data_IF_077226607654
#
_entry.id   IF_077226607654
#
_cell.length_a   1.000
_cell.length_b   1.000
_cell.length_c   1.000
_cell.angle_alpha   90.00
_cell.angle_beta   90.00
_cell.angle_gamma   90.00
#
_symmetry.space_group_name_H-M   'P 1'
#
loop_
_entity.id
_entity.type
_entity.pdbx_description
1 polymer ?
#
# COMPACT_ATOMS: atom_id res chain seq x y z
N UNK A 1 80.87 -11.15 -31.59
CA UNK A 1 81.66 -11.82 -30.85
C UNK A 1 80.89 -12.99 -30.35
N UNK A 2 81.54 -14.40 -30.42
CA UNK A 2 81.79 -15.52 -29.59
C UNK A 2 80.60 -15.69 -28.84
N UNK A 3 79.96 -16.76 -29.00
CA UNK A 3 79.58 -18.35 -29.01
C UNK A 3 80.54 -18.74 -27.87
N UNK A 4 79.14 -19.61 -27.27
CA UNK A 4 79.68 -20.91 -26.64
C UNK A 4 78.36 -21.87 -26.85
N UNK A 5 78.40 -22.62 -27.73
CA UNK A 5 77.27 -24.14 -27.06
C UNK A 5 77.97 -25.14 -26.30
N UNK A 6 76.82 -25.35 -25.49
CA UNK A 6 77.03 -26.38 -24.50
C UNK A 6 75.98 -27.18 -24.54
N UNK A 7 75.97 -28.79 -25.07
CA UNK A 7 75.33 -29.80 -24.68
C UNK A 7 74.50 -30.57 -24.43
N UNK A 8 73.55 -31.43 -24.67
CA UNK A 8 72.59 -31.51 -24.63
C UNK A 8 73.50 -33.16 -23.45
N UNK A 9 72.18 -33.10 -22.54
CA UNK A 9 71.42 -34.91 -22.06
C UNK A 9 70.13 -34.78 -21.73
N UNK A 10 69.47 -35.58 -22.91
CA UNK A 10 67.98 -36.32 -22.48
C UNK A 10 67.78 -36.70 -21.58
N UNK A 11 67.41 -36.78 -20.25
CA UNK A 11 66.66 -37.33 -19.33
C UNK A 11 65.58 -38.70 -20.01
N UNK A 12 66.46 -39.65 -19.78
CA UNK A 12 65.76 -41.11 -19.79
C UNK A 12 63.87 -40.69 -18.76
N UNK A 13 63.36 -41.03 -19.76
CA UNK A 13 61.81 -41.41 -19.48
C UNK A 13 61.78 -42.37 -18.54
N UNK A 14 61.41 -41.40 -17.42
CA UNK A 14 60.50 -42.81 -16.05
C UNK A 14 59.74 -43.11 -16.24
N UNK A 15 59.20 -44.44 -16.90
CA UNK A 15 58.09 -44.49 -17.01
C UNK A 15 56.86 -44.96 -15.48
N UNK A 16 56.46 -43.64 -15.13
CA UNK A 16 55.56 -43.55 -13.93
C UNK A 16 54.10 -44.36 -14.51
N UNK A 17 53.87 -45.24 -13.92
CA UNK A 17 53.24 -46.40 -14.08
C UNK A 17 52.07 -45.65 -13.45
N UNK A 18 50.57 -45.50 -14.57
CA UNK A 18 49.59 -44.56 -13.96
C UNK A 18 48.73 -45.26 -12.82
N UNK A 19 48.82 -44.25 -11.93
CA UNK A 19 48.07 -45.05 -10.72
C UNK A 19 46.51 -45.30 -10.98
N UNK A 20 46.17 -46.58 -10.98
CA UNK A 20 44.37 -47.21 -10.86
C UNK A 20 43.73 -45.86 -10.22
N UNK A 21 42.85 -45.02 -10.97
CA UNK A 21 41.99 -44.01 -10.27
C UNK A 21 41.09 -44.96 -9.05
N UNK A 22 41.51 -44.71 -7.91
CA UNK A 22 41.27 -44.74 -6.40
C UNK A 22 39.58 -44.00 -7.09
N UNK A 23 38.42 -44.97 -6.66
CA UNK A 23 37.34 -44.53 -6.97
C UNK A 23 37.06 -43.33 -6.48
N UNK A 24 36.79 -42.29 -7.09
CA UNK A 24 36.25 -41.33 -5.62
C UNK A 24 34.93 -41.30 -4.88
N UNK A 25 35.55 -40.51 -3.38
CA UNK A 25 34.91 -41.05 -2.46
C UNK A 25 33.30 -40.74 -2.81
N UNK A 26 32.83 -41.20 -3.26
CA UNK A 26 31.24 -40.90 -3.07
C UNK A 26 30.82 -40.54 -2.16
N UNK A 27 30.20 -39.00 -2.57
CA UNK A 27 30.22 -37.89 -1.27
C UNK A 27 28.72 -37.96 -1.26
N UNK A 28 27.74 -38.56 -0.68
CA UNK A 28 26.35 -39.33 -0.48
C UNK A 28 25.79 -37.93 -0.64
N UNK A 29 26.01 -37.19 -0.59
CA UNK A 29 25.01 -35.57 -0.63
C UNK A 29 25.66 -34.67 -1.42
N UNK A 30 25.60 -35.26 -2.61
CA UNK A 30 25.89 -33.60 -3.42
C UNK A 30 24.53 -33.42 -3.76
N UNK A 31 24.22 -32.44 -3.89
CA UNK A 31 22.92 -31.94 -3.94
C UNK A 31 22.38 -32.39 -5.57
N UNK A 32 22.94 -32.22 -6.25
CA UNK A 32 23.09 -32.76 -7.97
C UNK A 32 22.79 -34.35 -8.23
N UNK A 33 22.98 -35.09 -6.86
CA UNK A 33 22.34 -36.66 -7.56
C UNK A 33 21.45 -36.70 -6.40
N UNK A 34 20.43 -36.11 -6.15
CA UNK A 34 18.98 -36.53 -5.37
C UNK A 34 18.15 -36.30 -6.55
N UNK A 35 17.71 -37.50 -7.73
CA UNK A 35 16.62 -37.15 -8.59
C UNK A 35 15.74 -37.94 -7.72
N UNK A 36 14.30 -36.62 -7.34
CA UNK A 36 13.49 -37.53 -7.39
C UNK A 36 12.28 -38.19 -8.50
N UNK A 37 11.87 -39.09 -8.00
CA UNK A 37 11.40 -39.88 -8.91
C UNK A 37 9.95 -38.98 -9.09
N UNK A 38 8.48 -39.13 -10.36
CA UNK A 38 7.36 -38.79 -10.49
C UNK A 38 6.73 -38.45 -9.08
N UNK A 39 6.51 -39.61 -8.55
CA UNK A 39 5.61 -40.20 -7.15
C UNK A 39 6.30 -38.76 -6.43
N UNK A 40 7.34 -39.17 -6.15
CA UNK A 40 8.27 -37.95 -5.06
C UNK A 40 8.04 -36.43 -5.44
N UNK A 41 8.12 -36.14 -6.49
CA UNK A 41 7.82 -34.69 -6.97
C UNK A 41 6.26 -34.48 -6.88
N UNK A 42 5.42 -35.31 -7.28
CA UNK A 42 3.91 -35.01 -6.95
C UNK A 42 3.52 -35.08 -5.40
N UNK A 43 4.35 -35.59 -4.61
CA UNK A 43 4.47 -35.68 -2.88
C UNK A 43 4.75 -33.96 -2.87
N UNK A 44 6.32 -33.91 -2.97
CA UNK A 44 6.37 -32.42 -2.26
C UNK A 44 5.87 -31.57 -3.06
N UNK A 45 5.11 -31.56 -3.97
CA UNK A 45 4.31 -30.58 -5.07
C UNK A 45 3.06 -30.35 -4.29
N UNK A 46 2.51 -31.23 -3.50
CA UNK A 46 1.21 -31.48 -2.69
C UNK A 46 1.12 -31.27 -1.82
N UNK A 47 2.67 -31.13 -0.76
CA UNK A 47 3.39 -30.48 0.34
C UNK A 47 3.55 -28.88 0.55
N UNK A 48 3.76 -28.75 -0.27
CA UNK A 48 4.38 -27.32 -0.88
C UNK A 48 3.12 -26.50 -0.95
N UNK A 49 2.26 -27.14 -2.15
CA UNK A 49 0.53 -26.52 -2.17
C UNK A 49 0.27 -26.57 -1.12
N UNK A 50 -0.02 -27.19 0.11
CA UNK A 50 -0.71 -27.31 1.23
C UNK A 50 -0.17 -26.44 2.10
N UNK A 51 1.23 -25.83 2.30
CA UNK A 51 1.83 -25.26 3.06
C UNK A 51 1.40 -24.05 2.55
N UNK A 52 1.49 -23.02 1.32
CA UNK A 52 1.57 -22.19 0.42
C UNK A 52 -0.11 -21.95 0.84
N UNK A 53 -1.16 -22.50 0.96
CA UNK A 53 -2.28 -22.25 1.68
C UNK A 53 -2.77 -22.17 2.92
N UNK A 54 -2.26 -23.68 3.59
CA UNK A 54 -2.58 -23.67 5.03
C UNK A 54 -1.96 -22.93 6.05
N UNK A 55 -0.68 -22.39 5.72
CA UNK A 55 0.38 -21.89 6.78
C UNK A 55 -0.16 -20.53 6.86
N UNK A 56 -0.60 -19.59 6.07
CA UNK A 56 -1.14 -18.07 6.14
C UNK A 56 -2.88 -18.24 6.45
N UNK A 57 -3.25 -19.62 6.35
CA UNK A 57 -4.83 -19.52 7.27
C UNK A 57 -4.07 -19.87 8.42
N UNK A 58 -3.36 -20.84 9.01
CA UNK A 58 -3.23 -21.08 10.27
C UNK A 58 -2.39 -20.01 10.95
N UNK A 59 -1.73 -19.14 10.12
CA UNK A 59 -1.33 -17.96 10.83
C UNK A 59 -2.01 -16.77 11.27
N UNK A 60 -3.46 -16.72 10.92
CA UNK A 60 -4.58 -16.06 11.04
C UNK A 60 -5.45 -16.36 12.20
N UNK A 61 -5.10 -17.66 12.61
CA UNK A 61 -5.77 -18.17 13.98
C UNK A 61 -4.67 -17.79 15.32
N UNK A 62 -3.60 -18.10 14.98
CA UNK A 62 -2.29 -17.50 15.97
C UNK A 62 -1.73 -16.51 16.12
N UNK A 63 -2.34 -15.05 15.41
CA UNK A 63 -2.11 -13.94 15.33
C UNK A 63 -3.53 -12.85 15.28
N UNK A 64 -3.70 -13.18 16.40
CA UNK A 64 -5.39 -12.01 16.30
C UNK A 64 -5.29 -10.85 16.24
N UNK A 65 -6.21 -10.44 15.37
CA UNK A 65 -6.74 -9.04 14.93
C UNK A 65 -7.98 -8.50 15.62
N UNK A 66 -7.60 -7.96 16.69
CA UNK A 66 -8.62 -7.41 17.07
C UNK A 66 -9.12 -6.16 17.00
N UNK A 67 -9.25 -5.35 16.72
CA UNK A 67 -9.84 -3.82 16.02
C UNK A 67 -10.97 -2.98 16.86
N UNK A 68 -10.11 -2.27 18.12
CA UNK A 68 -11.36 -1.49 18.45
C UNK A 68 -12.13 -0.65 17.44
N UNK A 69 -13.12 0.25 17.82
CA UNK A 69 -13.74 0.68 16.85
C UNK A 69 -13.36 2.52 16.33
N UNK A 70 -12.11 2.64 16.32
CA UNK A 70 -11.31 3.78 16.04
C UNK A 70 -10.03 2.66 15.34
N UNK A 71 -10.18 1.82 14.62
CA UNK A 71 -8.81 1.15 14.31
C UNK A 71 -8.55 1.62 12.92
N UNK A 72 -7.38 1.67 12.55
CA UNK A 72 -6.92 1.59 11.61
C UNK A 72 -5.31 1.08 11.70
N UNK A 73 -5.17 0.81 9.81
CA UNK A 73 -3.77 -0.33 9.78
C UNK A 73 -2.96 0.70 10.58
N UNK A 74 -2.06 0.46 11.51
CA UNK A 74 -0.38 0.77 11.86
C UNK A 74 0.27 1.43 11.22
N UNK A 75 1.15 2.75 11.10
CA UNK A 75 1.89 2.84 10.16
C UNK A 75 3.06 1.86 9.44
N UNK A 76 3.91 2.01 10.60
CA UNK A 76 4.63 0.67 9.98
C UNK A 76 4.06 -0.40 9.09
N UNK A 77 2.84 -0.90 9.26
CA UNK A 77 2.17 -1.79 8.95
C UNK A 77 1.53 -1.38 7.38
N UNK A 78 1.64 -0.03 7.09
CA UNK A 78 1.10 0.78 5.44
C UNK A 78 1.49 -0.25 4.18
N UNK A 79 2.59 -0.72 4.33
CA UNK A 79 3.07 -1.69 3.00
C UNK A 79 2.74 -3.26 3.21
N UNK A 80 2.03 -3.65 4.44
CA UNK A 80 1.78 -4.99 4.59
C UNK A 80 0.44 -5.33 3.64
N UNK A 81 0.07 -5.80 2.49
CA UNK A 81 -0.81 -5.70 2.46
C UNK A 81 -1.81 -7.09 2.47
N UNK A 82 -1.28 -8.03 3.64
CA UNK A 82 -1.75 -9.41 3.92
C UNK A 82 -2.12 -9.02 5.09
N UNK A 83 -2.02 -7.87 5.97
CA UNK A 83 -2.49 -7.43 7.29
C UNK A 83 -3.67 -6.68 6.93
N UNK A 84 -3.35 -5.45 6.17
CA UNK A 84 -4.38 -4.31 5.35
C UNK A 84 -6.03 -5.34 4.61
N UNK A 85 -5.64 -6.29 3.67
CA UNK A 85 -6.53 -7.66 3.67
C UNK A 85 -7.57 -7.79 4.60
N UNK A 86 -6.45 -8.36 6.02
CA UNK A 86 -7.26 -8.89 7.11
C UNK A 86 -8.39 -7.75 7.73
N UNK A 87 -8.07 -6.50 7.58
CA UNK A 87 -8.49 -5.22 8.36
C UNK A 87 -9.69 -5.01 7.05
N UNK A 88 -10.03 -4.74 5.99
CA UNK A 88 -10.93 -4.92 4.74
C UNK A 88 -11.72 -5.89 5.21
N UNK A 89 -11.28 -7.04 5.20
CA UNK A 89 -12.01 -8.59 5.27
C UNK A 89 -13.16 -8.33 6.64
N UNK A 90 -12.19 -7.91 7.99
CA UNK A 90 -12.82 -7.66 8.89
C UNK A 90 -14.13 -6.38 8.80
N UNK A 91 -13.60 -5.22 8.51
CA UNK A 91 -14.50 -4.14 8.39
C UNK A 91 -15.34 -4.38 6.97
N UNK A 92 -15.29 -5.09 6.30
CA UNK A 92 -16.62 -5.14 5.01
C UNK A 92 -17.66 -6.33 5.79
N UNK A 93 -17.18 -7.20 7.15
CA UNK A 93 -17.87 -8.29 7.76
C UNK A 93 -19.11 -7.43 8.69
N UNK A 94 -18.44 -6.36 9.19
CA UNK A 94 -19.36 -5.41 10.00
C UNK A 94 -20.42 -4.74 9.19
N UNK A 95 -21.43 -3.92 10.28
CA UNK A 95 -22.66 -3.02 9.47
C UNK A 95 -21.64 -1.29 9.25
N UNK A 96 -20.68 -1.32 9.64
CA UNK A 96 -20.02 0.15 9.60
C UNK A 96 -19.75 0.37 8.01
N UNK A 97 -20.24 1.73 7.92
CA UNK A 97 -19.91 2.66 6.54
C UNK A 97 -18.35 2.68 6.97
N UNK A 98 -17.80 2.00 5.58
CA UNK A 98 -16.60 1.75 5.04
C UNK A 98 -15.64 3.58 4.64
N UNK A 99 -14.64 4.21 5.12
CA UNK A 99 -13.97 5.09 4.92
C UNK A 99 -12.92 5.40 4.14
N UNK A 100 -12.96 4.97 2.95
CA UNK A 100 -11.61 4.54 2.16
C UNK A 100 -10.80 5.98 1.42
N UNK A 101 -9.64 5.88 1.59
CA UNK A 101 -8.72 6.83 0.58
C UNK A 101 -7.56 6.88 1.12
N UNK A 102 -6.82 7.95 1.23
CA UNK A 102 -5.40 7.63 1.85
C UNK A 102 -4.83 8.33 2.81
N UNK A 103 -3.51 9.10 3.61
CA UNK A 103 -2.85 9.51 4.30
C UNK A 103 -4.02 10.69 5.23
N UNK A 104 -5.07 11.55 4.40
CA UNK A 104 -5.97 11.93 4.89
C UNK A 104 -7.10 11.28 5.53
N UNK A 105 -7.39 10.09 4.94
CA UNK A 105 -8.54 9.23 5.14
C UNK A 105 -7.58 8.59 7.49
N UNK A 106 -6.02 8.34 6.56
CA UNK A 106 -5.80 7.51 7.41
C UNK A 106 -5.45 8.27 8.78
N UNK A 107 -4.68 9.25 8.46
CA UNK A 107 -5.17 10.83 9.72
C UNK A 107 -3.71 10.83 10.18
N UNK A 108 -2.57 11.37 9.37
CA UNK A 108 -1.34 11.23 9.26
C UNK A 108 -0.53 12.14 10.50
N UNK A 109 -1.20 13.17 10.71
CA UNK A 109 -1.15 14.14 12.00
C UNK A 109 -1.88 14.41 13.40
N UNK A 110 -2.53 12.96 13.19
CA UNK A 110 -3.32 13.19 14.33
C UNK A 110 -3.48 11.47 14.63
N UNK A 111 -3.98 11.46 15.73
CA UNK A 111 -4.29 10.05 16.86
C UNK A 111 -5.36 8.97 16.11
N UNK A 112 -5.62 8.07 16.33
CA UNK A 112 -6.97 7.38 15.43
C UNK A 112 -8.20 8.10 16.13
N UNK A 113 -8.12 8.51 17.20
CA UNK A 113 -9.38 9.09 17.92
C UNK A 113 -9.85 10.54 17.56
N UNK A 114 -8.79 11.00 16.41
CA UNK A 114 -8.87 11.99 15.97
C UNK A 114 -8.92 12.48 14.47
N UNK A 115 -9.40 11.25 13.91
CA UNK A 115 -9.11 10.70 12.36
C UNK A 115 -11.01 11.64 12.31
N UNK A 116 -11.30 11.59 10.85
CA UNK A 116 -12.30 11.69 9.78
C UNK A 116 -13.73 10.59 10.76
N UNK A 117 -13.34 9.08 10.42
CA UNK A 117 -14.19 8.39 10.59
C UNK A 117 -14.67 7.99 12.60
N UNK A 118 -13.82 8.53 12.78
CA UNK A 118 -13.90 8.50 14.48
C UNK A 118 -15.21 9.80 14.92
N UNK A 119 -14.58 10.72 14.25
CA UNK A 119 -15.36 12.10 14.42
C UNK A 119 -16.70 12.08 13.64
N UNK A 120 -17.08 11.23 12.66
CA UNK A 120 -18.26 10.62 12.18
C UNK A 120 -19.27 9.99 13.07
N UNK A 121 -18.52 8.56 13.05
CA UNK A 121 -19.24 8.15 14.31
C UNK A 121 -19.69 8.76 15.89
N UNK A 122 -18.77 9.33 16.23
CA UNK A 122 -19.10 10.05 17.68
C UNK A 122 -20.26 11.15 17.46
N UNK A 123 -20.22 11.77 16.09
CA UNK A 123 -21.27 13.29 15.92
C UNK A 123 -22.31 12.50 15.36
N UNK A 124 -22.52 11.24 14.85
CA UNK A 124 -23.53 10.65 13.93
C UNK A 124 -24.55 9.93 15.24
N UNK A 125 -23.80 8.84 15.69
CA UNK A 125 -24.09 8.44 17.28
C UNK A 125 -24.79 7.20 16.56
N UNK A 126 -25.39 6.52 15.87
CA UNK A 126 -26.61 5.79 14.94
C UNK A 126 -25.66 4.70 13.81
N UNK A 127 -25.06 5.37 13.56
CA UNK A 127 -23.60 4.65 12.30
C UNK A 127 -22.37 4.73 13.13
N UNK A 128 -21.31 3.80 12.78
CA UNK A 128 -19.80 3.44 12.87
C UNK A 128 -19.57 3.41 11.44
N UNK A 129 -17.86 4.30 11.40
CA UNK A 129 -17.17 4.12 10.35
C UNK A 129 -16.03 3.86 10.80
N UNK A 130 -15.66 3.12 9.76
CA UNK A 130 -14.30 2.34 9.76
C UNK A 130 -13.26 2.68 8.78
N UNK A 131 -12.39 2.71 9.32
CA UNK A 131 -10.96 3.93 8.94
C UNK A 131 -10.41 2.80 7.59
N UNK A 132 -10.59 3.23 6.54
CA UNK A 132 -10.03 2.10 5.43
C UNK A 132 -8.58 2.77 4.65
N UNK A 133 -8.19 3.93 5.51
CA UNK A 133 -7.03 4.43 4.79
C UNK A 133 -5.64 4.04 4.70
N UNK A 134 -5.02 3.96 3.82
CA UNK A 134 -3.86 3.85 4.21
C UNK A 134 -2.29 5.05 3.68
N UNK A 135 -1.87 4.90 4.55
CA UNK A 135 -0.86 6.12 4.50
C UNK A 135 -0.07 6.40 3.05
N UNK A 136 -0.06 7.51 2.73
CA UNK A 136 1.15 7.73 1.40
C UNK A 136 0.09 6.88 0.05
N UNK A 137 -1.01 5.95 0.30
CA UNK A 137 -1.72 5.55 -0.97
C UNK A 137 -1.93 6.44 -1.95
N UNK A 138 -1.92 6.74 -3.22
CA UNK A 138 -1.95 7.33 -3.96
C UNK A 138 -3.28 6.69 -5.15
N UNK A 139 -3.94 7.40 -5.71
CA UNK A 139 -5.36 7.02 -6.95
C UNK A 139 -4.87 5.62 -7.20
N UNK A 140 -3.46 5.77 -8.02
CA UNK A 140 -3.49 4.41 -8.90
C UNK A 140 -3.03 3.34 -8.24
N UNK A 141 -2.30 3.25 -7.04
CA UNK A 141 -1.78 2.59 -5.88
C UNK A 141 -3.53 2.19 -5.14
N UNK A 142 -4.59 2.78 -4.99
CA UNK A 142 -5.42 2.81 -4.27
C UNK A 142 -6.87 1.56 -5.23
N UNK A 143 -6.52 2.29 -6.34
CA UNK A 143 -7.09 1.52 -7.28
C UNK A 143 -6.53 -0.57 -7.34
N UNK A 144 -5.36 -0.54 -7.30
CA UNK A 144 -4.96 -1.81 -7.24
C UNK A 144 -4.88 -1.76 -5.91
N UNK A 145 -5.19 -1.87 -4.74
CA UNK A 145 -5.31 -2.19 -3.46
C UNK A 145 -7.04 -2.25 -3.71
N UNK A 146 -7.94 -1.90 -4.04
CA UNK A 146 -9.24 -2.01 -4.18
C UNK A 146 -9.18 -3.53 -4.84
N UNK A 147 -8.84 -3.38 -6.30
CA UNK A 147 -8.73 -4.57 -7.63
C UNK A 147 -8.47 -5.77 -6.62
N UNK A 148 -7.12 -5.74 -5.94
CA UNK A 148 -6.33 -6.95 -5.33
C UNK A 148 -6.85 -7.62 -4.16
N UNK A 149 -6.79 -6.67 -3.20
CA UNK A 149 -7.12 -6.89 -1.88
C UNK A 149 -7.85 -6.05 -1.03
N UNK A 150 -9.09 -5.53 -1.75
CA UNK A 150 -10.27 -5.41 -0.53
C UNK A 150 -11.49 -5.72 -1.76
N UNK A 151 -11.20 -7.49 -1.96
CA UNK A 151 -12.40 -8.12 -2.78
C UNK A 151 -13.51 -8.26 -1.62
N UNK A 152 -13.36 -8.33 -0.64
CA UNK A 152 -14.72 -8.59 0.32
C UNK A 152 -15.52 -7.63 0.55
N UNK A 153 -15.10 -6.28 -0.08
CA UNK A 153 -15.79 -4.85 -0.01
C UNK A 153 -16.95 -4.88 -1.36
N UNK A 154 -18.08 -5.44 -0.62
CA UNK A 154 -18.91 -5.87 -1.75
C UNK A 154 -20.33 -5.65 -0.97
N UNK A 155 -21.48 -4.61 -2.03
CA UNK A 155 -22.71 -4.64 -1.47
C UNK A 155 -22.48 -3.38 0.05
N UNK A 156 -21.61 -2.87 -0.25
CA UNK A 156 -21.19 -1.66 1.21
C UNK A 156 -21.56 -0.59 0.76
N UNK A 157 -21.67 0.27 1.79
CA UNK A 157 -21.84 1.61 2.10
C UNK A 157 -20.31 2.49 1.83
N UNK A 158 -19.75 3.06 1.13
CA UNK A 158 -18.67 3.16 0.97
C UNK A 158 -18.43 4.84 0.72
N UNK A 159 -17.97 5.28 2.11
CA UNK A 159 -17.46 6.98 2.00
C UNK A 159 -15.62 7.07 1.10
N UNK A 160 -15.70 7.35 -0.02
CA UNK A 160 -14.50 7.17 -1.27
C UNK A 160 -13.74 8.58 -1.06
N UNK A 161 -12.36 8.98 -0.55
CA UNK A 161 -12.25 10.37 -0.33
C UNK A 161 -11.07 10.42 -1.90
N UNK A 162 -11.42 11.80 -2.22
CA UNK A 162 -11.00 12.20 -3.49
C UNK A 162 -9.84 13.65 -3.29
N UNK A 163 -8.61 13.24 -2.97
CA UNK A 163 -7.59 14.30 -3.05
C UNK A 163 -6.97 14.78 -4.12
N UNK A 164 -7.64 16.20 -4.04
CA UNK A 164 -6.76 17.19 -5.28
C UNK A 164 -5.47 16.85 -5.59
N UNK A 165 -4.46 16.59 -4.09
CA UNK A 165 -3.06 17.05 -4.31
C UNK A 165 -2.65 15.94 -5.42
N UNK A 166 -3.04 14.89 -5.84
CA UNK A 166 -2.49 13.73 -6.46
C UNK A 166 -2.43 14.24 -8.06
N UNK A 167 -3.21 15.20 -8.12
CA UNK A 167 -3.16 15.94 -9.40
C UNK A 167 -2.27 17.13 -9.56
N UNK A 168 -1.82 17.68 -8.61
CA UNK A 168 -1.18 19.22 -8.26
C UNK A 168 0.32 18.84 -9.19
N UNK A 169 1.15 17.74 -10.15
CA UNK A 169 1.82 18.01 -10.50
C UNK A 169 2.14 16.77 -11.51
N UNK A 170 2.83 17.12 -12.42
CA UNK A 170 2.99 15.99 -13.45
C UNK A 170 3.88 15.06 -12.62
N UNK A 171 4.46 14.82 -11.29
CA UNK A 171 5.47 14.42 -10.47
C UNK A 171 4.50 13.49 -9.41
N UNK A 172 3.00 14.21 -9.20
CA UNK A 172 2.01 13.58 -8.02
C UNK A 172 1.38 12.62 -9.12
N UNK A 173 1.47 13.41 -10.47
CA UNK A 173 0.11 12.38 -11.11
C UNK A 173 1.18 10.88 -11.94
N UNK A 174 2.48 10.96 -11.43
CA UNK A 174 3.19 9.66 -12.12
C UNK A 174 3.19 10.39 -13.45
N UNK A 175 2.99 11.19 -13.78
CA UNK A 175 3.72 11.53 -15.90
C UNK A 175 4.56 11.86 -16.25
N UNK A 176 5.18 12.10 -15.57
CA UNK A 176 6.86 12.53 -15.62
C UNK A 176 7.73 11.33 -15.98
N UNK A 177 8.30 11.49 -17.09
CA UNK A 177 9.63 10.78 -17.37
C UNK A 177 10.77 10.08 -17.04
N UNK A 178 11.15 11.24 -15.86
CA UNK A 178 12.18 10.57 -14.82
C UNK A 178 12.05 9.36 -13.77
N UNK A 179 12.67 8.73 -14.34
CA UNK A 179 12.30 7.58 -12.86
C UNK A 179 12.57 8.49 -11.56
N UNK A 180 11.73 8.03 -10.43
CA UNK A 180 12.14 8.04 -9.29
C UNK A 180 10.83 7.34 -8.38
N UNK A 181 11.35 7.29 -6.45
CA UNK A 181 10.99 6.52 -6.04
C UNK A 181 9.48 6.72 -5.53
N UNK A 182 8.23 5.92 -5.81
CA UNK A 182 6.83 6.91 -5.30
C UNK A 182 6.27 5.34 -4.32
N UNK A 183 5.37 5.87 -3.58
CA UNK A 183 4.89 4.92 -2.74
C UNK A 183 4.31 3.75 -3.14
N UNK A 184 3.69 2.77 -2.65
CA UNK A 184 3.34 1.48 -2.99
C UNK A 184 3.14 1.17 -4.38
N UNK A 185 4.32 1.06 -4.85
CA UNK A 185 5.13 0.18 -6.08
C UNK A 185 4.55 -1.10 -6.46
N UNK A 186 4.05 -1.98 -5.53
CA UNK A 186 3.08 -3.49 -5.89
C UNK A 186 2.08 -2.75 -5.99
N UNK A 187 1.54 -2.10 -5.97
CA UNK A 187 -0.10 -2.11 -6.32
C UNK A 187 -0.49 -1.26 -7.51
N UNK A 188 0.62 -0.72 -7.84
CA UNK A 188 0.27 0.22 -9.07
C UNK A 188 0.07 -1.09 -10.26
N UNK A 189 -0.20 -0.81 -11.69
CA UNK A 189 -0.47 -1.53 -12.57
C UNK A 189 1.42 -2.12 -13.40
N UNK A 190 1.94 -3.28 -13.20
CA UNK A 190 2.90 -3.67 -13.31
C UNK A 190 3.03 -3.73 -14.76
N UNK A 191 2.59 -3.73 -15.69
CA UNK A 191 2.23 -3.93 -17.68
C UNK A 191 1.45 -3.04 -17.95
N UNK A 192 0.56 -3.12 -18.04
CA UNK A 192 -0.67 -2.00 -18.46
C UNK A 192 -1.45 -1.36 -17.19
N UNK A 193 -1.87 0.29 -17.34
CA UNK A 193 -1.15 0.89 -18.46
C UNK A 193 0.14 0.91 -18.23
N UNK A 194 1.16 1.77 -18.76
CA UNK A 194 2.71 2.23 -18.78
C UNK A 194 2.85 3.65 -17.84
N UNK A 195 3.06 3.56 -17.05
CA UNK A 195 3.86 4.72 -15.83
C UNK A 195 5.07 4.83 -16.30
N UNK A 196 5.61 5.83 -17.08
CA UNK A 196 6.58 6.73 -17.62
C UNK A 196 7.95 6.66 -16.37
N UNK A 197 7.44 6.84 -15.33
CA UNK A 197 8.76 6.88 -13.98
C UNK A 197 8.57 5.59 -13.10
N UNK A 198 7.76 4.59 -13.25
CA UNK A 198 8.15 3.37 -12.84
C UNK A 198 8.87 2.58 -13.85
N UNK A 199 10.45 2.22 -13.85
CA UNK A 199 11.57 1.37 -13.75
C UNK A 199 11.74 0.51 -13.03
N UNK A 200 11.04 -0.87 -13.26
CA UNK A 200 11.36 -1.85 -12.26
C UNK A 200 11.83 -2.96 -13.82
N UNK A 201 12.55 -4.34 -13.11
CA UNK A 201 12.90 -5.26 -14.37
C UNK A 201 11.72 -5.91 -14.46
N UNK A 202 11.79 -6.75 -15.42
CA UNK A 202 10.62 -8.11 -15.37
C UNK A 202 10.57 -8.93 -14.69
N UNK A 203 11.40 -9.54 -13.96
CA UNK A 203 11.50 -10.05 -12.91
C UNK A 203 10.73 -9.83 -11.81
N UNK A 204 11.08 -8.57 -11.80
CA UNK A 204 10.55 -8.01 -9.95
C UNK A 204 9.00 -7.88 -10.46
N UNK A 205 8.65 -7.10 -11.47
CA UNK A 205 7.32 -6.86 -11.73
C UNK A 205 6.32 -8.43 -12.18
N UNK A 206 7.02 -9.63 -12.63
CA UNK A 206 6.40 -11.01 -12.50
C UNK A 206 6.02 -11.45 -10.91
N UNK A 207 7.38 -11.00 -9.94
CA UNK A 207 6.90 -11.19 -8.83
C UNK A 207 5.99 -10.73 -7.94
N UNK A 208 5.91 -9.63 -7.99
CA UNK A 208 4.83 -8.47 -7.56
C UNK A 208 3.72 -9.22 -8.15
N UNK A 209 3.43 -9.60 -9.39
CA UNK A 209 1.86 -10.09 -9.67
C UNK A 209 1.83 -12.01 -9.14
N UNK A 210 2.82 -12.36 -8.81
CA UNK A 210 2.60 -13.66 -8.72
C UNK A 210 2.37 -13.62 -6.70
N UNK A 211 2.85 -12.47 -6.47
CA UNK A 211 2.91 -11.99 -4.72
C UNK A 211 1.05 -11.59 -4.56
N UNK A 212 0.66 -10.94 -5.89
CA UNK A 212 -0.78 -10.70 -5.31
C UNK A 212 -1.79 -11.93 -5.29
N UNK A 213 -1.71 -12.89 -5.94
CA UNK A 213 -2.36 -13.60 -6.19
C UNK A 213 -1.94 -15.37 -5.18
N UNK A 214 -0.80 -15.26 -4.64
CA UNK A 214 -0.57 -16.75 -3.83
C UNK A 214 -0.48 -15.85 -2.33
N UNK A 215 -1.30 -16.71 -1.44
CA UNK A 215 -1.39 -15.73 -0.52
C UNK A 215 0.13 -15.92 0.59
N UNK A 216 0.94 -17.07 0.30
CA UNK A 216 1.82 -17.44 1.13
C UNK A 216 3.00 -16.06 0.83
N UNK A 217 3.12 -15.49 -0.40
CA UNK A 217 4.11 -14.59 -0.37
C UNK A 217 3.84 -13.37 -0.13
N UNK A 218 2.57 -12.79 0.00
CA UNK A 218 2.22 -11.79 1.00
C UNK A 218 1.94 -12.10 2.53
N UNK A 219 1.73 -13.29 3.18
CA UNK A 219 2.26 -13.91 4.44
C UNK A 219 3.77 -13.65 4.88
N UNK A 220 4.47 -13.99 4.16
CA UNK A 220 6.10 -13.41 4.32
C UNK A 220 6.18 -12.42 4.35
N UNK A 221 5.96 -11.64 3.51
CA UNK A 221 5.91 -10.16 3.25
C UNK A 221 5.27 -9.46 5.02
N UNK A 222 4.81 -10.27 5.11
CA UNK A 222 4.21 -9.11 6.40
C UNK A 222 5.06 -10.01 7.57
N UNK A 223 5.45 -11.04 7.76
CA UNK A 223 6.59 -11.25 8.47
C UNK A 223 7.77 -10.55 8.58
N UNK A 224 8.39 -10.03 7.00
CA UNK A 224 9.21 -9.36 7.60
C UNK A 224 9.22 -7.91 7.66
N UNK A 225 7.95 -6.98 7.13
CA UNK A 225 7.63 -5.90 8.04
C UNK A 225 7.05 -5.82 9.27
N UNK A 226 6.93 -6.88 10.31
CA UNK A 226 5.86 -6.58 10.94
C UNK A 226 6.87 -7.45 12.64
N UNK A 227 7.64 -7.93 11.65
CA UNK A 227 8.32 -9.01 13.24
C UNK A 227 10.61 -8.76 12.46
N UNK A 228 10.29 -8.59 11.49
CA UNK A 228 12.20 -8.37 11.31
C UNK A 228 12.04 -6.99 9.95
N UNK A 229 11.85 -6.44 10.85
CA UNK A 229 12.34 -4.63 10.71
C UNK A 229 12.31 -4.49 9.33
N UNK A 230 11.38 -5.20 8.36
CA UNK A 230 10.67 -4.70 7.05
C UNK A 230 12.23 -5.44 6.43
N UNK A 231 13.05 -6.11 6.65
CA UNK A 231 14.31 -6.59 5.88
C UNK A 231 13.70 -8.26 5.64
N UNK A 232 14.59 -8.82 4.57
CA UNK A 232 14.68 -10.44 5.02
C UNK A 232 14.80 -11.53 5.41
N UNK A 233 14.75 -11.96 5.95
CA UNK A 233 15.66 -12.85 7.20
C UNK A 233 16.71 -13.44 7.15
N UNK A 234 17.51 -13.18 6.26
CA UNK A 234 18.63 -13.36 5.80
C UNK A 234 19.63 -12.18 6.61
N UNK A 235 18.85 -11.05 5.85
CA UNK A 235 19.70 -9.38 6.29
C UNK A 235 19.41 -9.37 7.39
N UNK A 236 18.39 -9.49 8.15
CA UNK A 236 17.67 -9.62 9.59
C UNK A 236 18.97 -9.90 10.57
N UNK A 237 19.34 -11.65 10.31
CA UNK A 237 19.95 -12.72 11.19
C UNK A 237 21.47 -12.04 11.16
N UNK A 238 21.90 -11.06 9.98
CA UNK A 238 23.28 -10.93 9.65
C UNK A 238 23.23 -9.59 10.82
N UNK A 239 22.27 -8.59 10.52
CA UNK A 239 22.57 -7.31 11.42
C UNK A 239 21.77 -7.71 12.99
N UNK A 240 21.22 -8.80 13.51
CA UNK A 240 21.09 -9.54 14.62
C UNK A 240 21.85 -10.90 14.85
N UNK A 241 23.11 -10.89 14.90
CA UNK A 241 23.82 -12.26 15.03
C UNK A 241 23.90 -13.37 16.74
N UNK A 242 23.32 -12.57 17.22
CA UNK A 242 23.03 -12.67 18.58
C UNK A 242 21.30 -13.61 18.81
N UNK A 243 20.45 -12.72 17.93
CA UNK A 243 18.74 -13.15 18.21
C UNK A 243 18.49 -14.72 17.95
N UNK A 244 17.44 -15.18 18.43
CA UNK A 244 16.70 -16.13 18.06
C UNK A 244 16.01 -15.88 16.40
N UNK A 245 15.98 -15.62 15.53
CA UNK A 245 14.92 -15.64 14.64
C UNK A 245 13.67 -16.49 14.37
N UNK A 246 13.56 -17.96 15.48
CA UNK A 246 12.11 -18.10 15.87
C UNK A 246 11.24 -17.48 17.30
N UNK A 247 12.21 -16.60 17.47
CA UNK A 247 10.86 -15.86 18.72
C UNK A 247 11.13 -14.17 18.49
N UNK A 248 11.57 -13.62 17.31
CA UNK A 248 11.25 -12.47 16.96
C UNK A 248 9.64 -12.52 16.59
N UNK A 249 8.86 -12.83 15.88
CA UNK A 249 7.19 -13.31 15.85
C UNK A 249 6.94 -13.51 17.48
N UNK A 250 6.64 -12.07 17.92
CA UNK A 250 5.94 -12.25 18.98
C UNK A 250 4.26 -12.20 18.93
N UNK A 251 3.83 -12.04 17.71
CA UNK A 251 2.30 -12.18 17.82
C UNK A 251 1.60 -10.93 18.17
N UNK A 252 1.82 -9.98 18.04
CA UNK A 252 1.63 -9.19 18.75
C UNK A 252 1.44 -7.71 17.57
N UNK A 253 0.79 -7.38 17.14
CA UNK A 253 0.85 -5.92 16.11
C UNK A 253 1.00 -5.17 16.31
N UNK A 254 1.94 -3.90 15.91
CA UNK A 254 1.86 -2.46 16.36
C UNK A 254 0.45 -1.89 16.44
N UNK A 255 0.90 -0.95 17.68
CA UNK A 255 -0.40 -0.21 18.28
C UNK A 255 -1.13 0.83 16.91
N UNK A 256 -2.48 0.89 16.43
CA UNK A 256 -2.62 1.99 15.36
C UNK A 256 -2.58 3.23 15.29
N UNK A 257 -2.29 4.21 16.81
CA UNK A 257 -1.30 5.05 17.16
C UNK A 257 0.00 5.18 17.14
N UNK A 258 0.80 4.23 16.55
CA UNK A 258 2.20 4.09 16.21
C UNK A 258 2.27 5.15 14.93
N UNK A 259 2.94 6.07 15.36
CA UNK A 259 3.45 7.55 14.36
C UNK A 259 4.37 6.82 13.37
N UNK A 260 4.48 7.56 12.28
CA UNK A 260 5.34 7.75 11.36
C UNK A 260 6.60 8.14 11.83
N UNK A 261 8.13 7.64 11.20
CA UNK A 261 9.26 8.50 11.66
C UNK A 261 9.90 8.63 10.18
N UNK A 262 10.35 9.75 10.73
CA UNK A 262 10.39 10.73 11.81
C UNK A 262 8.47 11.01 12.00
N UNK A 263 8.61 11.46 13.28
CA UNK A 263 7.14 11.90 13.81
C UNK A 263 6.52 13.22 13.18
N UNK A 264 5.32 13.06 12.65
CA UNK A 264 5.27 14.44 12.03
C UNK A 264 4.85 15.15 12.81
N UNK A 265 4.94 16.63 12.84
CA UNK A 265 4.50 17.77 13.17
C UNK A 265 3.58 18.68 13.66
N UNK A 266 2.51 18.26 14.40
CA UNK A 266 0.68 18.35 14.44
C UNK A 266 0.85 19.85 14.81
N UNK A 267 1.20 20.50 13.78
CA UNK A 267 0.88 22.17 13.78
C UNK A 267 0.82 22.71 12.99
N UNK A 268 -0.25 23.75 12.73
CA UNK A 268 -0.64 24.16 11.17
C UNK A 268 0.61 24.84 10.57
N UNK A 269 0.25 24.62 9.34
CA UNK A 269 1.67 24.53 8.15
C UNK A 269 2.60 25.83 7.88
N UNK A 270 1.74 26.90 8.65
CA UNK A 270 2.64 28.12 8.35
C UNK A 270 3.19 28.45 9.84
N UNK A 271 3.07 27.80 10.73
CA UNK A 271 3.92 27.75 12.45
C UNK A 271 5.15 26.45 11.95
N UNK A 272 5.13 25.91 10.77
CA UNK A 272 6.12 24.81 10.54
C UNK A 272 7.31 25.49 9.85
N UNK A 273 6.93 27.03 9.20
CA UNK A 273 7.90 27.65 8.08
C UNK A 273 7.03 26.93 6.67
N UNK A 274 6.09 26.20 6.34
CA UNK A 274 6.18 25.80 5.04
C UNK A 274 5.25 27.29 4.35
N UNK A 275 6.06 27.55 3.39
CA UNK A 275 5.78 28.46 2.05
C UNK A 275 4.63 28.06 1.30
N UNK A 276 3.86 28.87 0.78
CA UNK A 276 2.74 29.15 -0.50
C UNK A 276 3.19 28.51 -1.82
N UNK A 277 3.09 28.00 -2.49
CA UNK A 277 3.52 26.94 -3.78
C UNK A 277 2.93 27.25 -4.74
N UNK A 278 3.30 27.02 -5.99
CA UNK A 278 2.49 27.09 -7.64
C UNK A 278 3.00 26.01 -8.07
N UNK A 279 1.99 24.88 -7.72
CA UNK A 279 2.23 23.92 -8.41
C UNK A 279 1.47 23.83 -9.48
N UNK A 280 1.87 23.23 -10.95
CA UNK A 280 1.89 22.55 -12.11
C UNK A 280 0.91 21.82 -12.34
N UNK A 281 -0.55 22.42 -12.05
CA UNK A 281 -1.90 21.37 -12.08
C UNK A 281 -1.82 20.68 -13.42
N UNK A 282 -2.22 19.38 -13.37
CA UNK A 282 -2.43 18.32 -14.28
C UNK A 282 -3.85 18.72 -14.62
N UNK A 283 -3.93 18.70 -15.99
CA UNK A 283 -5.47 18.32 -16.31
C UNK A 283 -6.33 16.99 -16.32
N UNK A 284 -7.59 17.26 -15.99
CA UNK A 284 -8.28 15.66 -14.97
C UNK A 284 -8.83 15.08 -16.55
N UNK A 285 -8.69 15.39 -17.80
CA UNK A 285 -9.07 14.76 -18.86
C UNK A 285 -7.44 14.14 -19.27
N UNK A 286 -6.38 14.36 -18.76
CA UNK A 286 -4.88 13.95 -19.15
C UNK A 286 -4.22 13.02 -18.10
N UNK A 287 -4.79 13.35 -16.80
CA UNK A 287 -4.33 12.82 -15.42
C UNK A 287 -4.41 11.34 -15.40
N UNK A 288 -3.34 10.73 -15.17
CA UNK A 288 -3.24 9.09 -14.85
C UNK A 288 -3.37 8.96 -13.59
N UNK A 289 -3.65 9.74 -12.64
CA UNK A 289 -4.07 9.66 -10.92
C UNK A 289 -5.37 9.92 -10.94
N UNK A 290 -6.28 10.74 -12.18
CA UNK A 290 -7.82 10.99 -12.34
C UNK A 290 -8.25 9.77 -12.85
N UNK A 291 -7.50 9.37 -14.10
CA UNK A 291 -8.07 8.14 -14.19
C UNK A 291 -8.04 6.84 -13.76
N UNK A 292 -7.06 6.71 -12.76
CA UNK A 292 -6.87 5.90 -11.57
C UNK A 292 -7.88 5.60 -10.20
N UNK A 293 -8.11 6.75 -10.60
CA UNK A 293 -9.31 7.03 -9.26
C UNK A 293 -10.73 7.04 -10.17
N UNK A 294 -11.01 7.39 -11.20
CA UNK A 294 -12.86 6.84 -11.65
C UNK A 294 -12.62 5.28 -11.51
N UNK A 295 -11.72 4.43 -11.64
CA UNK A 295 -11.11 3.29 -11.78
C UNK A 295 -11.63 2.45 -10.66
N UNK A 296 -11.19 3.25 -9.61
CA UNK A 296 -11.35 2.70 -7.96
C UNK A 296 -13.16 2.74 -7.92
N UNK A 297 -13.99 3.50 -8.11
CA UNK A 297 -15.47 4.28 -8.21
C UNK A 297 -15.97 2.91 -9.22
N UNK A 298 -15.58 2.76 -10.39
CA UNK A 298 -15.74 1.63 -11.15
C UNK A 298 -16.16 0.55 -10.23
N UNK A 299 -14.82 0.13 -10.07
CA UNK A 299 -14.61 -1.28 -9.32
C UNK A 299 -15.24 -1.40 -7.71
N UNK A 300 -15.88 -0.38 -7.40
CA UNK A 300 -16.31 -0.34 -6.12
C UNK A 300 -17.79 -0.47 -6.76
N UNK A 301 -18.48 0.11 -7.38
CA UNK A 301 -19.86 0.14 -7.99
C UNK A 301 -20.19 -1.15 -8.31
N UNK A 302 -19.39 -1.83 -9.67
CA UNK A 302 -19.58 -3.07 -9.89
C UNK A 302 -19.38 -3.97 -8.66
N UNK A 303 -18.84 -3.70 -7.63
CA UNK A 303 -19.01 -4.66 -6.43
C UNK A 303 -20.48 -4.27 -6.03
N UNK A 304 -21.79 -3.50 -6.44
CA UNK A 304 -22.37 -3.29 -5.70
C UNK A 304 -22.72 -2.45 -4.54
N UNK A 305 -21.47 -1.61 -4.37
CA UNK A 305 -21.22 -0.66 -3.48
C UNK A 305 -22.22 0.36 -3.46
N UNK A 306 -22.61 1.05 -2.55
CA UNK A 306 -22.63 2.65 -2.54
C UNK A 306 -21.89 3.33 -2.35
N UNK A 307 -21.66 4.18 -3.34
CA UNK A 307 -20.26 5.15 -3.43
C UNK A 307 -20.66 6.20 -2.91
N UNK A 308 -20.09 7.27 -2.00
CA UNK A 308 -20.56 8.58 -1.83
C UNK A 308 -18.49 9.05 -1.88
N UNK A 309 -18.65 9.97 -2.70
CA UNK A 309 -17.47 10.47 -2.55
C UNK A 309 -17.02 12.16 -2.34
N UNK A 310 -16.28 12.03 -1.45
CA UNK A 310 -15.75 13.38 -0.34
C UNK A 310 -14.80 13.95 -1.69
N UNK A 311 -14.82 14.53 -1.71
CA UNK A 311 -14.02 15.46 -2.75
C UNK A 311 -13.18 16.62 -1.42
N UNK A 312 -11.59 16.91 -1.63
CA UNK A 312 -11.32 17.40 -0.29
C UNK A 312 -11.07 16.70 0.58
N UNK A 313 -10.40 17.42 1.68
CA UNK A 313 -10.48 19.03 2.10
C UNK A 313 -8.86 19.13 1.37
N UNK A 314 -8.31 20.24 0.85
CA UNK A 314 -7.60 21.04 0.59
C UNK A 314 -7.31 22.20 1.12
N UNK A 315 -6.31 22.27 0.90
CA UNK A 315 -5.54 23.58 1.82
C UNK A 315 -5.36 24.90 0.68
N UNK A 316 -6.55 25.63 0.34
CA UNK A 316 -6.08 26.39 -0.86
C UNK A 316 -5.70 27.87 -0.24
N UNK A 317 -5.28 27.84 0.67
CA UNK A 317 -4.45 29.04 1.73
C UNK A 317 -2.58 28.84 1.46
N UNK A 318 -2.32 27.70 0.97
CA UNK A 318 -1.10 27.60 0.54
C UNK A 318 -0.59 27.90 -0.92
N UNK A 319 -1.74 27.89 -1.48
CA UNK A 319 -1.36 28.39 -3.07
C UNK A 319 -1.78 29.88 -3.23
N UNK A 320 -0.59 30.21 -3.94
CA UNK A 320 -0.88 31.42 -4.72
C UNK A 320 -1.75 31.66 -5.88
N UNK A 321 -2.22 33.31 -5.72
CA UNK A 321 -3.14 33.57 -6.43
C UNK A 321 -3.49 32.53 -7.65
N UNK A 322 -2.81 32.53 -8.48
CA UNK A 322 -2.69 31.93 -9.96
C UNK A 322 -2.74 30.67 -9.81
N UNK A 323 -2.13 30.13 -8.89
CA UNK A 323 -2.37 28.40 -8.59
C UNK A 323 -3.75 28.33 -8.02
N UNK A 324 -4.67 28.97 -6.99
CA UNK A 324 -5.91 28.73 -6.82
C UNK A 324 -6.54 28.49 -7.82
N UNK A 325 -6.46 29.83 -8.89
CA UNK A 325 -7.76 29.25 -10.25
C UNK A 325 -7.22 28.16 -10.84
N UNK A 326 -6.10 27.54 -11.04
CA UNK A 326 -5.78 26.25 -11.63
C UNK A 326 -6.65 25.21 -10.91
N UNK A 327 -6.45 25.26 -9.56
CA UNK A 327 -6.58 24.30 -7.96
C UNK A 327 -8.59 24.26 -8.96
N UNK A 328 -9.24 25.52 -8.72
CA UNK A 328 -10.56 25.89 -8.74
C UNK A 328 -11.10 24.62 -9.91
N UNK A 329 -10.20 24.92 -11.02
CA UNK A 329 -11.09 24.12 -12.59
C UNK A 329 -10.79 23.28 -12.18
N UNK A 330 -9.65 22.05 -11.62
CA UNK A 330 -9.39 21.23 -11.55
C UNK A 330 -10.87 20.38 -10.42
N UNK A 331 -11.11 21.19 -9.43
CA UNK A 331 -11.80 20.50 -8.72
C UNK A 331 -13.09 20.99 -9.61
N UNK A 332 -13.51 21.66 -10.13
CA UNK A 332 -15.02 21.77 -10.85
C UNK A 332 -15.28 20.81 -11.52
N UNK A 333 -13.63 20.19 -12.62
CA UNK A 333 -13.62 19.38 -13.37
C UNK A 333 -14.48 18.18 -12.61
N UNK A 334 -13.58 17.80 -11.55
CA UNK A 334 -14.02 15.93 -10.58
C UNK A 334 -15.29 16.48 -10.34
N UNK A 335 -15.84 17.56 -10.11
CA UNK A 335 -17.64 17.72 -9.47
C UNK A 335 -18.20 17.65 -10.38
N UNK A 336 -17.73 18.09 -11.73
CA UNK A 336 -18.98 18.08 -12.78
C UNK A 336 -19.12 16.57 -13.19
N UNK A 337 -17.66 15.52 -13.46
CA UNK A 337 -17.70 14.53 -13.79
C UNK A 337 -18.40 13.69 -12.61
N UNK A 338 -18.54 13.58 -11.37
CA UNK A 338 -19.48 13.03 -10.40
C UNK A 338 -20.58 13.42 -10.14
N UNK A 339 -21.16 14.51 -10.83
CA UNK A 339 -22.41 14.97 -11.29
C UNK A 339 -23.18 14.35 -12.65
N UNK A 340 -22.18 14.22 -13.74
CA UNK A 340 -22.91 13.42 -14.85
C UNK A 340 -22.75 12.69 -14.70
N UNK A 341 -21.99 11.69 -13.67
CA UNK A 341 -22.43 10.17 -13.40
C UNK A 341 -23.03 9.47 -12.57
N UNK A 342 -24.13 10.90 -11.96
CA UNK A 342 -24.87 10.20 -11.28
C UNK A 342 -24.11 9.60 -9.63
N UNK A 343 -23.12 9.70 -9.54
CA UNK A 343 -22.23 9.34 -8.05
C UNK A 343 -22.25 11.05 -6.91
N UNK A 344 -23.06 10.41 -5.55
CA UNK A 344 -23.55 11.25 -4.73
C UNK A 344 -22.29 11.92 -3.91
N UNK A 345 -21.91 12.92 -3.99
CA UNK A 345 -20.52 13.90 -3.70
C UNK A 345 -20.98 14.74 -2.51
N UNK A 346 -19.89 15.17 -1.98
CA UNK A 346 -19.69 16.12 -1.14
C UNK A 346 -18.52 16.92 -1.21
N UNK A 347 -18.27 18.33 -1.93
CA UNK A 347 -17.07 19.21 -1.72
C UNK A 347 -17.32 20.39 -0.95
N UNK A 348 -17.09 19.53 0.31
CA UNK A 348 -17.11 20.89 0.77
C UNK A 348 -16.15 22.37 1.05
N UNK A 349 -16.45 23.70 1.59
CA UNK A 349 -15.78 24.59 1.33
C UNK A 349 -14.01 24.49 2.16
N UNK A 350 -12.98 25.16 1.83
CA UNK A 350 -11.82 25.24 2.62
C UNK A 350 -11.98 25.46 3.87
N UNK A 351 -11.25 23.90 5.03
CA UNK A 351 -11.22 24.53 5.86
C UNK A 351 -10.48 25.53 6.45
N UNK A 352 -10.88 26.23 7.73
CA UNK A 352 -9.60 27.86 7.89
C UNK A 352 -8.42 27.45 8.15
N UNK A 353 -7.12 28.25 7.47
CA UNK A 353 -5.97 27.91 7.65
C UNK A 353 -5.20 27.43 8.63
N UNK A 354 -5.45 27.66 9.89
CA UNK A 354 -5.09 26.94 10.84
C UNK A 354 -5.17 25.43 11.74
N UNK A 355 -6.36 24.85 10.63
CA UNK A 355 -6.95 23.38 10.84
C UNK A 355 -5.85 22.47 9.57
N UNK A 356 -5.39 23.07 8.93
CA UNK A 356 -4.64 22.12 8.14
C UNK A 356 -2.96 22.18 9.06
N UNK A 357 -2.38 21.26 8.50
CA UNK A 357 -0.58 20.45 9.09
C UNK A 357 0.47 20.82 7.84
N UNK A 358 -0.55 20.57 6.37
CA UNK A 358 0.08 20.91 5.04
C UNK A 358 -1.25 20.91 4.18
N UNK A 359 -0.56 20.53 2.73
CA UNK A 359 -1.49 20.79 1.54
C UNK A 359 -2.97 20.21 1.89
N UNK A 360 -2.86 19.14 2.49
CA UNK A 360 -4.05 18.52 2.30
C UNK A 360 -4.25 17.41 3.61
N UNK A 361 -3.87 17.82 4.94
CA UNK A 361 -4.08 16.61 5.70
C UNK A 361 -4.54 17.94 6.91
N UNK A 362 -5.80 17.83 7.56
CA UNK A 362 -6.32 18.31 8.39
C UNK A 362 -5.55 18.36 9.55
N UNK A 363 -5.84 18.77 10.72
CA UNK A 363 -5.52 18.40 12.61
C UNK A 363 -6.75 18.33 12.89
N UNK A 364 -6.35 17.75 14.34
CA UNK A 364 -8.31 17.09 14.89
C UNK A 364 -9.32 17.77 14.89
N UNK A 365 -8.73 19.31 15.36
CA UNK A 365 -9.84 20.21 14.77
C UNK A 365 -10.69 19.90 13.53
N UNK A 366 -9.73 20.38 12.34
CA UNK A 366 -10.08 20.07 11.19
C UNK A 366 -11.15 19.36 10.83
N UNK A 367 -10.56 17.95 10.88
CA UNK A 367 -11.49 16.74 10.87
C UNK A 367 -12.86 16.97 12.09
N UNK A 368 -12.77 17.34 12.59
CA UNK A 368 -14.19 17.44 13.72
C UNK A 368 -15.19 18.48 12.49
N UNK A 369 -14.56 19.38 12.39
CA UNK A 369 -15.30 20.50 11.76
C UNK A 369 -16.00 19.89 10.47
N UNK A 370 -14.90 19.19 9.35
CA UNK A 370 -15.32 18.06 8.06
C UNK A 370 -16.28 17.19 8.56
N UNK A 371 -16.18 16.24 9.39
CA UNK A 371 -17.37 15.64 9.77
C UNK A 371 -18.34 16.48 10.44
N UNK A 372 -18.64 17.66 10.87
CA UNK A 372 -19.62 18.41 11.35
C UNK A 372 -20.11 18.78 9.91
N UNK A 373 -19.83 19.39 8.80
CA UNK A 373 -20.09 19.89 7.54
C UNK A 373 -20.38 18.68 6.84
N UNK A 374 -19.89 17.05 6.44
CA UNK A 374 -20.23 16.57 6.23
C UNK A 374 -21.70 16.04 6.87
N UNK A 375 -21.75 15.59 7.93
CA UNK A 375 -23.42 15.64 8.53
C UNK A 375 -24.17 16.59 8.53
N UNK A 376 -24.37 17.47 7.98
CA UNK A 376 -25.15 18.38 7.83
C UNK A 376 -25.83 19.02 5.96
N UNK A 377 -24.64 17.85 5.26
CA UNK A 377 -24.81 17.76 4.23
C UNK A 377 -26.27 16.86 3.80
N UNK A 378 -27.00 17.64 3.37
CA UNK A 378 -28.19 16.48 2.48
C UNK A 378 -27.83 15.02 1.81
N UNK A 379 -27.29 15.22 0.75
CA UNK A 379 -26.90 14.44 -0.25
C UNK A 379 -26.23 13.00 1.19
N UNK A 380 -24.81 13.25 1.77
CA UNK A 380 -24.18 12.89 2.80
C UNK A 380 -25.29 12.31 3.82
N UNK A 381 -26.39 12.52 4.42
CA UNK A 381 -27.78 12.09 5.28
C UNK A 381 -27.97 10.88 4.73
N UNK A 382 -28.49 11.21 3.52
CA UNK A 382 -29.62 10.55 2.66
C UNK A 382 -28.69 9.09 2.46
N UNK A 383 -27.41 9.61 1.85
CA UNK A 383 -26.54 8.24 1.74
C UNK A 383 -26.24 7.30 3.16
N UNK A 384 -26.06 8.03 4.27
CA UNK A 384 -25.99 7.36 5.68
C UNK A 384 -27.25 6.33 6.40
N UNK A 385 -28.00 7.51 5.84
CA UNK A 385 -29.65 6.93 6.08
C UNK A 385 -29.98 5.89 5.02
N UNK A 386 -29.91 5.60 4.34
CA UNK A 386 -30.28 4.45 3.00
C UNK A 386 -29.66 3.46 3.65
N UNK A 387 -30.68 2.01 4.05
CA UNK A 387 -30.61 0.60 4.66
C UNK A 387 -29.52 0.12 3.59
N UNK A 388 -28.63 -0.68 3.61
CA UNK A 388 -27.94 -1.65 2.83
C UNK A 388 -28.54 -2.25 1.89
N UNK A 389 -28.42 -2.60 0.34
CA UNK A 389 -28.97 -3.27 -0.11
C UNK A 389 -29.25 -4.55 0.45
N UNK A 390 -30.54 -4.90 1.05
CA UNK A 390 -30.55 -6.65 1.40
C UNK A 390 -30.52 -7.67 0.22
N UNK A 391 -29.35 -8.69 0.82
CA UNK A 391 -29.32 -9.51 -0.16
C UNK A 391 -30.58 -10.18 -0.47
#
# INVERSE_FOLDING_TARGET
MAGKNLGGQQPVAADYGSPRAAGSPHVPFGSNAVRLSVRQWLVASGILLLMAWGVPLAWKQAEPLEPGPDYRVPYPLSHDYWMVRRWFDHAASGPSILVLGDSVVWGHYVQSRQTLSHYLSQLDGEHSFSNLGVDGIHPAALAGLVEHYAKSVRGRRVLLHCNPLWMSSPRHDLAIDKEFAFNHPALVPQFMPWIPCYRETLSRRLGIVVRRHVPFFSWIDHLEIAYFDNTDLAAWTMEHPYANPLEAPTLRLPSPDTPPSPRPVARPWFEQGIERFNPPWVDLAVSFQWERFRRTVEILRRRDNRVFVLVGPFNQHMLVPESRRAYQARWQQAVHWLQTHGIPHAAPPPLASHRYADASHPLAEGYRSLAQGLLRDQAFRAFVNRAAPTE
#
